data_IF_685752647631
#
_entry.id   IF_685752647631
#
_cell.length_a   1.000
_cell.length_b   1.000
_cell.length_c   1.000
_cell.angle_alpha   90.00
_cell.angle_beta   90.00
_cell.angle_gamma   90.00
#
_symmetry.space_group_name_H-M   'P 1'
#
loop_
_entity.id
_entity.type
_entity.pdbx_description
1 polymer ?
#
# COMPACT_ATOMS: atom_id res chain seq x y z
N UNK A 1 -10.87 10.79 -7.32
CA UNK A 1 -11.27 9.69 -8.75
C UNK A 1 -10.47 7.95 -8.43
N UNK A 2 -11.17 7.06 -9.02
CA UNK A 2 -10.71 6.01 -8.53
C UNK A 2 -9.49 5.57 -9.50
N UNK A 3 -8.65 5.09 -8.49
CA UNK A 3 -7.03 4.67 -9.76
C UNK A 3 -7.41 3.34 -9.35
N UNK A 4 -6.54 2.67 -10.98
CA UNK A 4 -6.59 1.29 -10.46
C UNK A 4 -6.03 0.67 -12.31
N UNK A 5 -4.98 0.13 -11.69
CA UNK A 5 -3.90 -0.28 -12.84
C UNK A 5 -4.12 -1.30 -13.32
N UNK A 6 -4.51 -1.68 -15.02
CA UNK A 6 -4.89 -2.63 -15.73
C UNK A 6 -3.36 -3.73 -15.57
N UNK A 7 -3.63 -4.86 -15.28
CA UNK A 7 -2.24 -6.01 -15.08
C UNK A 7 -1.32 -6.07 -15.97
N UNK A 8 -0.05 -5.58 -15.89
CA UNK A 8 0.93 -5.38 -16.52
C UNK A 8 1.03 -3.77 -17.42
N UNK A 9 0.29 -2.93 -17.38
CA UNK A 9 -0.45 -2.12 -17.59
C UNK A 9 0.15 -0.65 -17.48
N UNK A 10 1.28 -0.52 -16.18
CA UNK A 10 1.79 0.72 -15.95
C UNK A 10 3.68 0.81 -15.56
N UNK A 11 4.27 1.26 -15.79
CA UNK A 11 5.25 1.67 -15.68
C UNK A 11 5.65 2.40 -14.58
N UNK A 12 6.10 1.77 -13.71
CA UNK A 12 6.32 3.03 -12.11
C UNK A 12 8.15 3.09 -12.10
N UNK A 13 8.32 3.96 -11.39
CA UNK A 13 9.67 4.27 -11.10
C UNK A 13 9.82 3.90 -9.91
N UNK A 14 8.78 4.77 -9.19
CA UNK A 14 8.59 5.53 -7.83
C UNK A 14 7.39 4.91 -7.18
N UNK A 15 7.06 4.46 -6.26
CA UNK A 15 5.91 4.76 -5.39
C UNK A 15 5.90 5.01 -4.08
N UNK A 16 4.89 5.39 -3.43
CA UNK A 16 4.60 5.45 -2.02
C UNK A 16 3.46 5.07 -1.61
N UNK A 17 3.05 4.40 -0.16
CA UNK A 17 2.12 4.18 0.50
C UNK A 17 2.23 5.15 1.84
N UNK A 18 1.07 5.37 2.44
CA UNK A 18 0.35 6.20 2.94
C UNK A 18 -0.20 6.09 4.26
N UNK A 19 0.36 5.73 5.59
CA UNK A 19 -0.41 5.02 6.39
C UNK A 19 -0.76 6.16 7.69
N UNK A 20 -1.73 5.58 8.53
CA UNK A 20 -2.16 6.00 9.83
C UNK A 20 -1.91 4.96 10.91
N UNK A 21 -1.91 5.44 12.00
CA UNK A 21 -1.47 4.63 13.58
C UNK A 21 -0.43 4.04 13.46
N UNK A 22 -0.16 3.48 14.63
CA UNK A 22 1.43 2.76 14.89
C UNK A 22 1.75 1.67 13.99
N UNK A 23 2.82 1.16 13.58
CA UNK A 23 3.37 -0.08 12.60
C UNK A 23 3.33 -0.97 13.40
N UNK A 24 2.65 -1.09 14.63
CA UNK A 24 2.33 -2.40 15.04
C UNK A 24 0.94 -2.67 14.86
N UNK A 25 -0.08 -1.91 14.91
CA UNK A 25 -1.07 -2.14 13.88
C UNK A 25 -1.20 -2.08 12.74
N UNK A 26 -0.52 -1.30 12.19
CA UNK A 26 -1.13 -0.62 10.66
C UNK A 26 -0.37 -1.51 9.31
N UNK A 27 1.45 -1.52 9.85
CA UNK A 27 2.50 -2.06 8.98
C UNK A 27 2.03 -2.80 8.08
N UNK A 28 1.55 -3.72 8.64
CA UNK A 28 1.09 -4.74 7.63
C UNK A 28 0.01 -4.27 6.25
N UNK A 29 -1.23 -3.70 6.97
CA UNK A 29 -2.01 -2.98 5.96
C UNK A 29 -1.70 -2.27 5.04
N UNK A 30 -0.14 -0.81 5.47
CA UNK A 30 -0.12 -0.55 4.79
C UNK A 30 1.47 -0.88 3.24
N UNK A 31 1.18 -2.05 3.86
CA UNK A 31 2.32 -2.77 3.00
C UNK A 31 1.22 -3.69 1.68
N UNK A 32 0.19 -3.86 2.21
CA UNK A 32 -0.75 -4.65 1.45
C UNK A 32 -1.73 -3.74 0.73
N UNK A 33 -2.03 -2.26 1.09
CA UNK A 33 -1.86 -0.97 -0.04
C UNK A 33 -1.32 -0.70 -0.67
N UNK A 34 0.31 -0.53 -0.91
CA UNK A 34 1.04 -0.45 -1.70
C UNK A 34 0.91 -2.13 -2.46
N UNK A 35 1.33 -3.12 -2.20
CA UNK A 35 1.73 -4.06 -3.01
C UNK A 35 0.49 -4.68 -3.58
N UNK A 36 -0.81 -4.37 -3.45
CA UNK A 36 -2.11 -4.53 -3.99
C UNK A 36 -1.93 -3.46 -5.83
N UNK A 37 -1.07 -2.28 -5.80
CA UNK A 37 -1.18 -1.56 -6.78
C UNK A 37 0.11 -1.73 -7.50
N UNK A 38 1.30 -2.23 -6.64
CA UNK A 38 2.64 -2.01 -7.72
C UNK A 38 2.66 -3.69 -8.39
N UNK A 39 2.15 -5.12 -7.96
CA UNK A 39 2.00 -6.17 -8.49
C UNK A 39 1.54 -6.13 -9.86
N UNK A 40 0.80 -5.12 -10.06
CA UNK A 40 0.44 -5.11 -11.16
C UNK A 40 1.03 -4.16 -12.68
N UNK A 41 2.30 -3.76 -12.37
CA UNK A 41 2.98 -3.09 -12.99
C UNK A 41 3.38 -3.77 -14.16
N UNK A 42 4.21 -3.32 -15.06
CA UNK A 42 4.99 -3.68 -16.17
C UNK A 42 6.05 -4.98 -15.50
N UNK A 43 6.10 -5.68 -15.93
CA UNK A 43 6.50 -7.25 -15.68
C UNK A 43 6.38 -7.94 -14.22
N UNK A 44 5.21 -7.32 -14.08
CA UNK A 44 4.85 -8.11 -12.34
C UNK A 44 5.65 -8.10 -11.28
N UNK A 45 5.44 -8.84 -10.56
CA UNK A 45 6.35 -8.95 -8.78
C UNK A 45 7.21 -9.72 -9.33
N UNK A 46 8.37 -8.89 -9.18
CA UNK A 46 10.13 -9.26 -9.45
C UNK A 46 10.40 -9.64 -8.13
N UNK A 47 9.83 -10.04 -6.98
CA UNK A 47 10.51 -10.06 -5.29
C UNK A 47 11.17 -8.69 -5.08
N UNK A 48 11.30 -8.65 -3.36
CA UNK A 48 11.79 -7.61 -2.42
C UNK A 48 13.38 -8.15 -2.45
N UNK A 49 14.74 -7.07 -2.64
CA UNK A 49 16.24 -7.07 -2.44
C UNK A 49 16.56 -6.69 -1.33
N UNK A 50 16.03 -5.72 -0.84
CA UNK A 50 16.22 -4.81 0.42
C UNK A 50 14.78 -4.34 1.13
N UNK A 51 14.86 -4.43 2.17
CA UNK A 51 14.47 -3.48 3.28
C UNK A 51 15.43 -2.27 3.64
N UNK A 52 14.71 -1.39 4.70
CA UNK A 52 15.14 -0.60 5.95
C UNK A 52 14.10 0.08 6.27
N UNK A 53 14.07 0.36 7.90
CA UNK A 53 13.32 1.00 8.51
C UNK A 53 13.62 2.29 9.32
N UNK A 54 13.19 3.55 9.17
CA UNK A 54 13.86 4.66 9.78
C UNK A 54 12.83 5.28 10.55
N UNK A 55 13.22 5.73 11.29
CA UNK A 55 12.69 6.68 12.54
C UNK A 55 12.65 8.11 12.90
N UNK A 56 11.39 8.97 13.05
CA UNK A 56 11.86 10.53 13.04
C UNK A 56 12.80 10.92 12.44
N UNK A 57 13.63 12.06 12.47
CA UNK A 57 13.93 12.81 11.97
C UNK A 57 14.98 12.00 10.41
N UNK A 58 15.21 10.92 10.67
CA UNK A 58 15.74 9.78 10.19
C UNK A 58 15.29 9.67 8.40
N UNK A 59 14.02 9.69 8.78
CA UNK A 59 12.80 9.52 8.13
C UNK A 59 13.21 11.26 7.12
N UNK A 60 12.68 12.14 7.49
CA UNK A 60 12.95 13.26 6.10
C UNK A 60 14.74 13.42 5.68
N UNK A 61 15.70 13.14 6.86
CA UNK A 61 16.97 13.14 6.11
C UNK A 61 17.13 12.27 4.90
N UNK A 62 16.53 11.17 5.07
CA UNK A 62 16.59 9.95 4.04
C UNK A 62 15.99 10.73 2.24
N UNK A 63 15.51 11.67 2.63
CA UNK A 63 14.22 12.26 1.85
C UNK A 63 15.09 13.22 0.80
N UNK A 64 15.99 14.17 1.87
CA UNK A 64 17.24 14.70 1.39
C UNK A 64 18.30 14.17 0.90
N UNK A 65 18.62 13.45 1.07
CA UNK A 65 19.46 12.51 0.41
C UNK A 65 19.02 11.80 -0.79
N UNK A 66 17.42 11.97 -1.50
CA UNK A 66 16.97 11.01 -2.60
C UNK A 66 16.61 9.82 -2.52
N UNK A 67 16.36 9.18 -1.23
CA UNK A 67 16.51 7.61 -0.83
C UNK A 67 14.79 7.33 -1.17
N UNK A 68 13.78 8.47 -0.80
CA UNK A 68 12.58 8.90 -1.28
C UNK A 68 11.88 9.95 -1.70
N UNK A 69 10.68 10.23 -2.08
CA UNK A 69 10.35 11.53 -2.41
C UNK A 69 9.53 12.39 -1.76
N UNK A 70 9.66 13.23 -0.98
CA UNK A 70 8.24 13.91 -0.27
C UNK A 70 7.40 14.39 -1.56
N UNK A 71 7.28 14.68 -2.86
CA UNK A 71 6.41 15.19 -3.53
C UNK A 71 5.54 13.95 -3.76
N UNK A 72 5.83 12.55 -3.36
CA UNK A 72 4.77 11.54 -3.40
C UNK A 72 4.19 11.20 -2.38
N UNK A 73 4.72 11.87 -1.31
CA UNK A 73 4.21 11.96 0.39
C UNK A 73 3.20 13.03 -0.13
N UNK A 74 3.15 14.36 -0.69
CA UNK A 74 2.28 15.68 -0.80
C UNK A 74 1.01 15.00 -2.12
N UNK A 75 2.00 13.90 -2.77
CA UNK A 75 0.27 14.00 -3.70
C UNK A 75 -0.78 12.78 -2.88
N UNK A 76 0.09 11.97 -2.19
CA UNK A 76 -0.82 10.86 -1.87
C UNK A 76 -1.53 11.18 -0.63
N UNK A 77 -0.97 12.63 -0.04
CA UNK A 77 -2.04 13.87 0.75
C UNK A 77 -3.06 14.63 0.26
N UNK A 78 -2.67 14.75 -0.97
CA UNK A 78 -3.53 15.95 -1.63
C UNK A 78 -5.35 15.39 -1.41
N UNK A 79 -5.22 14.32 -1.51
CA UNK A 79 -7.06 13.54 -1.40
C UNK A 79 -7.63 13.48 0.43
N UNK A 80 -6.48 13.40 0.60
CA UNK A 80 -6.84 13.04 2.74
C UNK A 80 -7.23 14.38 3.33
N UNK A 81 -9.15 13.94 3.71
CA UNK A 81 -9.67 15.24 4.09
C UNK A 81 -9.12 14.80 5.89
N UNK A 82 -8.17 13.77 6.80
CA UNK A 82 -7.84 13.98 7.80
C UNK A 82 -6.82 14.20 8.27
N UNK A 83 -6.20 15.49 7.86
CA UNK A 83 -4.18 15.59 8.07
C UNK A 83 -4.34 16.78 9.19
N UNK A 84 -3.27 16.33 9.85
CA UNK A 84 -3.24 17.58 10.72
C UNK A 84 -2.07 18.22 10.31
N UNK A 85 -2.16 19.63 10.25
CA UNK A 85 -0.80 20.63 9.11
C UNK A 85 -0.86 20.57 7.79
N UNK A 86 -0.22 20.85 7.85
CA UNK A 86 0.04 21.33 5.82
C UNK A 86 1.18 20.51 5.33
N UNK A 87 2.39 20.35 6.15
CA UNK A 87 3.04 19.53 5.48
C UNK A 87 3.22 17.94 6.11
N UNK A 88 3.91 17.19 5.66
CA UNK A 88 4.27 15.57 6.38
C UNK A 88 5.28 15.62 7.89
N UNK A 89 6.16 16.58 7.51
CA UNK A 89 7.27 16.72 8.65
C UNK A 89 6.24 17.31 9.95
N UNK A 90 5.25 17.89 9.98
CA UNK A 90 4.19 18.10 11.07
C UNK A 90 4.16 16.87 12.05
N UNK A 91 4.18 15.51 11.32
CA UNK A 91 4.52 14.57 11.92
C UNK A 91 5.22 14.37 13.17
N UNK A 92 4.67 14.02 14.60
CA UNK A 92 5.77 14.48 15.34
C UNK A 92 6.27 12.80 15.49
N UNK A 93 6.04 11.85 15.34
CA UNK A 93 6.45 10.32 15.18
C UNK A 93 6.20 9.45 13.94
N UNK A 94 6.98 10.12 12.72
CA UNK A 94 7.15 9.60 11.49
C UNK A 94 7.92 8.12 10.86
N UNK A 95 7.02 6.90 10.86
CA UNK A 95 8.32 5.93 10.70
C UNK A 95 8.18 5.33 8.53
N UNK A 96 9.29 5.05 8.70
CA UNK A 96 9.39 4.68 7.31
C UNK A 96 9.86 3.47 6.80
N UNK A 97 9.22 2.58 5.89
CA UNK A 97 10.16 1.45 5.49
C UNK A 97 10.51 1.96 4.03
N UNK A 98 11.60 1.35 3.17
CA UNK A 98 12.25 1.86 2.68
C UNK A 98 12.51 0.61 1.97
N UNK A 99 11.68 0.38 0.74
CA UNK A 99 11.63 -1.55 0.10
C UNK A 99 12.22 -1.10 -1.96
N UNK A 100 13.10 -1.85 -1.88
CA UNK A 100 13.82 -2.15 -3.27
C UNK A 100 13.33 -3.25 -3.71
N UNK A 101 13.08 -3.38 -5.10
CA UNK A 101 12.28 -4.55 -5.70
C UNK A 101 13.67 -4.60 -6.80
N UNK A 102 13.21 -6.12 -7.04
CA UNK A 102 14.64 -6.73 -7.89
C UNK A 102 14.24 -5.79 -9.16
N UNK A 103 13.74 -5.47 -9.75
CA UNK A 103 13.01 -5.02 -10.92
C UNK A 103 13.88 -3.31 -11.01
N UNK A 104 14.19 -2.56 -9.77
CA UNK A 104 14.82 -1.85 -9.72
C UNK A 104 13.24 -0.83 -9.33
N UNK A 105 12.41 -0.76 -9.02
CA UNK A 105 11.07 -0.01 -8.32
C UNK A 105 11.90 0.32 -7.37
N UNK A 106 12.12 1.28 -6.51
CA UNK A 106 11.71 1.62 -5.55
C UNK A 106 10.38 2.67 -4.76
N UNK A 107 10.32 1.65 -3.68
CA UNK A 107 8.82 1.82 -3.20
C UNK A 107 9.06 2.23 -1.40
N UNK A 108 8.37 2.89 -0.92
CA UNK A 108 8.27 3.41 0.66
C UNK A 108 7.03 3.91 1.00
N UNK A 109 7.15 2.82 2.56
CA UNK A 109 5.44 3.32 3.01
C UNK A 109 5.81 3.76 4.12
N UNK A 110 5.27 4.97 4.60
CA UNK A 110 5.28 6.09 5.06
C UNK A 110 4.40 6.01 6.30
N UNK A 111 4.45 6.05 7.95
CA UNK A 111 3.58 5.95 8.22
C UNK A 111 3.94 7.26 9.28
N UNK A 112 2.57 7.92 9.32
CA UNK A 112 2.48 9.56 9.87
C UNK A 112 1.13 9.13 11.14
N UNK A 113 1.74 8.08 11.69
CA UNK A 113 0.90 8.08 13.71
C UNK A 113 0.40 9.36 13.88
N UNK A 114 -1.20 9.94 13.98
CA UNK A 114 -2.09 10.93 14.71
C UNK A 114 -1.53 12.20 14.13
N UNK A 115 -1.21 11.79 12.65
CA UNK A 115 -1.10 13.24 11.88
C UNK A 115 -2.67 12.72 10.78
N UNK A 116 -2.27 11.12 10.23
CA UNK A 116 -3.78 11.37 8.85
C UNK A 116 -4.46 10.25 9.40
N UNK A 117 -5.41 9.98 9.22
CA UNK A 117 -6.76 8.85 9.33
C UNK A 117 -6.69 8.06 8.45
N UNK A 118 -6.32 8.55 6.68
CA UNK A 118 -6.18 7.44 6.23
C UNK A 118 -5.05 6.59 5.39
N UNK A 119 -5.52 5.62 4.75
CA UNK A 119 -4.68 5.06 3.79
C UNK A 119 -4.64 5.32 1.83
N UNK A 120 -3.38 6.06 1.77
CA UNK A 120 -3.02 6.48 0.75
C UNK A 120 -1.79 6.28 -0.01
N UNK A 121 -2.31 6.80 -1.73
CA UNK A 121 -0.71 5.77 -2.13
C UNK A 121 -0.61 6.89 -3.36
N UNK A 122 0.66 6.95 -3.81
CA UNK A 122 1.26 7.99 -4.74
C UNK A 122 2.21 7.06 -5.72
N UNK A 123 2.04 7.09 -7.06
CA UNK A 123 3.29 6.56 -8.07
C UNK A 123 3.59 8.11 -8.64
N UNK A 124 5.13 7.78 -9.37
CA UNK A 124 5.68 8.66 -10.29
C UNK A 124 6.08 7.17 -11.35
N UNK A 125 5.09 7.17 -12.32
CA UNK A 125 5.17 6.34 -13.61
C UNK A 125 6.58 6.89 -14.16
N UNK A 126 6.98 6.14 -14.98
CA UNK A 126 8.69 6.22 -15.77
C UNK A 126 8.53 7.54 -16.64
N UNK A 127 7.33 7.54 -17.02
CA UNK A 127 7.28 9.34 -17.93
C UNK A 127 6.86 10.16 -17.10
N UNK A 128 6.89 10.67 -15.84
CA UNK A 128 7.23 11.05 -15.11
C UNK A 128 5.46 11.70 -14.51
N UNK A 129 4.50 10.76 -15.04
CA UNK A 129 3.36 11.91 -14.63
C UNK A 129 3.54 11.08 -13.79
N UNK A 130 2.60 11.52 -12.48
CA UNK A 130 2.36 11.30 -10.92
C UNK A 130 0.68 11.13 -10.75
N UNK A 131 0.14 9.50 -9.97
CA UNK A 131 -0.89 9.17 -9.48
C UNK A 131 -0.80 9.59 -8.35
N UNK A 132 -1.97 9.57 -7.79
CA UNK A 132 -2.51 9.77 -6.81
C UNK A 132 -3.97 9.28 -6.27
N UNK A 133 -4.04 8.37 -5.06
CA UNK A 133 -4.89 8.50 -4.71
C UNK A 133 -5.41 7.98 -2.95
N UNK A 134 -6.48 8.24 -2.32
CA UNK A 134 -7.21 7.64 -1.15
C UNK A 134 -7.89 6.64 -1.13
N UNK A 135 -7.17 5.41 -0.24
CA UNK A 135 -7.88 4.25 0.55
C UNK A 135 -9.07 4.41 0.79
N UNK A 136 -10.07 4.27 0.35
CA UNK A 136 -11.54 5.18 0.97
C UNK A 136 -12.19 3.73 2.28
N UNK A 137 -12.03 3.61 3.38
CA UNK A 137 -12.62 3.03 4.41
C UNK A 137 -14.04 3.27 4.33
N UNK A 138 -15.02 3.00 4.80
CA UNK A 138 -16.41 3.23 4.91
C UNK A 138 -16.33 2.58 6.46
N UNK A 139 -15.69 4.09 7.35
CA UNK A 139 -15.55 3.86 8.74
C UNK A 139 -16.59 4.01 9.96
N UNK A 140 -17.94 4.46 9.21
CA UNK A 140 -19.26 4.84 9.83
C UNK A 140 -19.54 3.03 10.02
N UNK A 141 -20.24 3.05 11.15
CA UNK A 141 -21.34 1.92 11.30
C UNK A 141 -22.11 1.47 10.49
N UNK A 142 -22.12 0.21 9.99
CA UNK A 142 -21.68 -0.99 10.43
C UNK A 142 -20.28 -1.30 9.42
N UNK A 143 -19.76 -0.38 9.45
CA UNK A 143 -18.25 -0.93 8.52
C UNK A 143 -18.22 -1.69 7.17
N UNK A 144 -19.23 -1.41 6.41
CA UNK A 144 -19.60 -2.00 5.06
C UNK A 144 -18.60 -2.33 4.31
N UNK A 145 -16.74 -1.68 4.31
CA UNK A 145 -15.88 -2.64 3.84
C UNK A 145 -15.69 -3.92 4.21
N UNK A 146 -15.81 -4.30 5.37
CA UNK A 146 -15.63 -5.95 6.39
C UNK A 146 -17.07 -6.65 5.23
N UNK A 147 -17.91 -6.04 4.78
CA UNK A 147 -18.88 -6.67 3.87
C UNK A 147 -18.14 -7.38 2.68
N UNK A 148 -17.73 -7.00 2.14
CA UNK A 148 -16.61 -6.73 0.90
C UNK A 148 -15.55 -8.12 0.97
N UNK A 149 -14.78 -7.58 2.13
CA UNK A 149 -13.78 -8.87 2.32
C UNK A 149 -14.46 -9.92 2.44
N UNK A 150 -15.56 -10.32 3.75
CA UNK A 150 -16.65 -11.40 3.93
C UNK A 150 -16.96 -11.98 2.66
N UNK A 151 -17.40 -11.20 1.80
CA UNK A 151 -18.00 -11.93 0.38
C UNK A 151 -16.87 -12.66 -0.22
N UNK A 152 -15.60 -11.97 -0.03
CA UNK A 152 -14.41 -12.30 -0.94
C UNK A 152 -13.90 -13.79 -0.52
N UNK A 153 -14.11 -13.79 1.13
CA UNK A 153 -13.57 -15.08 1.98
C UNK A 153 -15.01 -16.30 1.36
N UNK A 154 -16.09 -15.80 0.95
CA UNK A 154 -17.17 -16.77 1.56
C UNK A 154 -16.96 -17.57 -0.37
N UNK A 155 -16.83 -16.49 -1.34
CA UNK A 155 -16.13 -17.05 -2.70
C UNK A 155 -15.40 -17.99 -2.92
N UNK A 156 -14.07 -17.52 -1.93
CA UNK A 156 -12.98 -18.20 -2.12
C UNK A 156 -13.56 -20.05 -1.84
N UNK A 157 -14.08 -19.86 0.01
CA UNK A 157 -14.90 -21.14 0.00
C UNK A 157 -15.56 -21.76 -0.43
N UNK A 158 -16.50 -21.01 -1.39
CA UNK A 158 -17.24 -22.29 -2.64
C UNK A 158 -16.43 -22.59 -3.59
N UNK A 159 -15.54 -21.67 -4.04
CA UNK A 159 -15.00 -21.84 -5.37
C UNK A 159 -13.79 -22.50 -5.47
N UNK A 160 -12.98 -22.57 -4.38
CA UNK A 160 -11.29 -23.00 -3.63
C UNK A 160 -10.66 -22.41 -4.65
N UNK A 161 -10.95 -20.73 -5.09
CA UNK A 161 -9.78 -20.08 -5.57
C UNK A 161 -10.14 -18.94 -5.02
N UNK A 162 -8.73 -18.70 -4.54
CA UNK A 162 -8.27 -17.49 -3.88
C UNK A 162 -8.53 -16.17 -4.85
N UNK A 163 -8.81 -15.28 -4.13
CA UNK A 163 -9.30 -13.54 -4.99
C UNK A 163 -8.00 -13.22 -5.48
N UNK A 164 -6.79 -13.57 -4.53
CA UNK A 164 -5.43 -13.23 -4.97
C UNK A 164 -4.32 -14.23 -4.70
N UNK A 165 -3.32 -14.25 -5.73
CA UNK A 165 -1.88 -15.58 -4.85
C UNK A 165 -1.73 -15.00 -3.41
N UNK A 166 -1.16 -16.00 -2.58
CA UNK A 166 -0.88 -16.29 -1.58
C UNK A 166 0.42 -15.76 -1.76
N UNK A 167 1.27 -15.41 -2.24
CA UNK A 167 2.67 -15.15 -2.51
C UNK A 167 2.98 -13.51 -2.33
N UNK A 168 1.46 -12.84 -2.48
CA UNK A 168 1.65 -11.49 -1.93
C UNK A 168 1.64 -11.67 -0.39
N UNK A 169 0.88 -12.46 -0.07
CA UNK A 169 0.53 -12.54 1.97
C UNK A 169 2.07 -12.70 2.32
N UNK A 170 2.45 -14.08 1.38
CA UNK A 170 4.04 -14.01 2.12
C UNK A 170 5.00 -13.38 1.38
N UNK A 171 5.54 -12.40 0.64
CA UNK A 171 5.96 -11.29 0.63
C UNK A 171 5.89 -9.95 1.36
N UNK A 172 4.39 -9.57 1.50
CA UNK A 172 4.52 -8.65 2.31
C UNK A 172 4.75 -8.33 3.92
N UNK A 173 4.50 -10.28 4.44
CA UNK A 173 4.67 -10.26 6.06
C UNK A 173 6.12 -10.53 5.78
N UNK A 174 6.97 -10.98 4.65
CA UNK A 174 8.63 -10.86 5.15
C UNK A 174 8.72 -9.44 4.97
N UNK A 175 8.02 -8.84 4.09
CA UNK A 175 8.66 -7.14 4.27
C UNK A 175 8.71 -6.88 5.56
N UNK A 176 7.59 -6.65 6.15
CA UNK A 176 7.54 -6.50 7.53
C UNK A 176 8.58 -7.15 8.59
N UNK A 177 8.78 -8.28 8.43
CA UNK A 177 9.74 -9.18 9.28
C UNK A 177 10.99 -7.97 8.85
N UNK A 178 11.26 -8.29 7.73
CA UNK A 178 12.65 -7.40 7.29
C UNK A 178 13.01 -6.14 8.53
N UNK A 179 11.70 -5.35 7.96
CA UNK A 179 11.77 -4.11 8.67
C UNK A 179 11.42 -3.88 10.22
N UNK A 180 11.22 -4.72 10.92
CA UNK A 180 11.41 -4.57 12.43
C UNK A 180 12.07 -5.77 12.98
N UNK A 181 13.46 -6.14 11.78
CA UNK A 181 14.73 -6.37 12.07
C UNK A 181 15.65 -5.34 12.26
N UNK A 182 15.52 -4.56 11.12
CA UNK A 182 15.84 -3.38 10.24
C UNK A 182 15.76 -2.28 12.12
N UNK A 183 14.70 -1.72 12.08
CA UNK A 183 14.65 -1.06 13.40
C UNK A 183 14.91 -1.42 14.52
N UNK A 184 15.05 -3.42 14.88
CA UNK A 184 15.83 -3.48 16.02
C UNK A 184 17.16 -3.29 16.37
N UNK A 185 17.77 -3.60 14.87
CA UNK A 185 19.01 -3.25 14.50
C UNK A 185 19.84 -2.07 13.80
N UNK A 186 19.97 -1.05 14.96
CA UNK A 186 19.56 0.22 14.70
C UNK A 186 19.85 0.65 12.96
N UNK A 187 18.56 0.56 12.26
CA UNK A 187 17.96 0.82 11.44
C UNK A 187 18.78 0.60 10.15
N UNK A 188 19.72 -0.39 9.83
CA UNK A 188 20.65 -0.93 9.07
C UNK A 188 19.66 -1.38 7.80
N UNK A 189 20.09 -1.18 6.75
CA UNK A 189 19.67 -2.40 5.39
C UNK A 189 19.61 -3.77 5.80
N UNK A 190 18.55 -4.52 5.85
CA UNK A 190 18.02 -5.89 5.50
C UNK A 190 17.95 -6.19 4.07
N UNK A 191 19.05 -7.07 3.68
CA UNK A 191 19.20 -7.79 2.55
C UNK A 191 18.21 -8.80 2.47
N UNK A 192 17.32 -8.71 1.32
CA UNK A 192 15.93 -10.30 1.45
C UNK A 192 16.21 -10.94 0.94
N UNK A 193 17.10 -11.57 0.54
CA UNK A 193 17.43 -12.92 -1.00
C UNK A 193 16.11 -13.47 -0.51
N UNK A 194 15.90 -13.97 0.47
CA UNK A 194 14.40 -14.65 0.47
C UNK A 194 13.07 -14.48 0.25
N UNK A 195 12.88 -13.14 0.25
CA UNK A 195 12.38 -12.46 -0.79
C UNK A 195 11.93 -12.46 -2.17
N UNK A 196 12.63 -12.84 -2.84
CA UNK A 196 12.92 -13.66 -4.58
C UNK A 196 11.39 -14.39 -4.90
N UNK A 197 10.46 -13.47 -4.56
CA UNK A 197 9.18 -14.19 -4.53
C UNK A 197 8.40 -13.83 -6.04
N UNK A 198 8.57 -14.24 -7.01
CA UNK A 198 7.91 -14.14 -8.31
C UNK A 198 6.19 -14.87 -8.28
N UNK A 199 5.50 -13.63 -8.51
CA UNK A 199 4.56 -14.20 -9.24
C UNK A 199 3.47 -13.54 -9.98
N UNK A 200 2.01 -13.89 -10.30
CA UNK A 200 1.11 -13.05 -11.12
C UNK A 200 -0.06 -12.49 -10.22
N UNK A 201 -0.07 -11.38 -10.66
CA UNK A 201 -1.37 -10.90 -10.07
C UNK A 201 -2.43 -11.25 -10.31
N UNK A 202 -3.71 -10.91 -10.17
CA UNK A 202 -4.87 -11.44 -10.29
C UNK A 202 -5.21 -11.13 -11.59
N UNK A 203 -6.23 -11.98 -12.34
CA UNK A 203 -6.85 -11.28 -13.40
C UNK A 203 -8.09 -10.26 -13.34
N UNK A 204 -8.72 -10.42 -12.49
CA UNK A 204 -10.29 -9.82 -12.31
C UNK A 204 -9.91 -9.22 -10.97
N UNK A 205 -10.24 -7.73 -11.03
CA UNK A 205 -10.47 -7.16 -9.28
C UNK A 205 -11.67 -8.07 -8.47
N UNK A 206 -11.17 -8.35 -7.50
CA UNK A 206 -11.70 -8.78 -6.47
C UNK A 206 -13.17 -8.32 -6.12
N UNK A 207 -14.09 -8.20 -5.24
CA UNK A 207 -14.89 -7.76 -4.99
C UNK A 207 -14.86 -6.54 -4.13
N UNK A 208 -15.32 -5.53 -5.05
CA UNK A 208 -15.37 -4.37 -4.18
C UNK A 208 -16.53 -3.04 -4.67
N UNK A 209 -16.50 -2.19 -3.91
CA UNK A 209 -17.62 -0.98 -4.36
C UNK A 209 -17.19 -0.04 -5.82
N UNK A 210 -18.19 0.08 -7.04
CA UNK A 210 -17.75 0.66 -7.87
C UNK A 210 -18.63 1.77 -7.81
N UNK A 211 -18.51 2.51 -8.37
CA UNK A 211 -19.34 4.00 -8.91
C UNK A 211 -18.32 5.07 -8.14
N UNK A 212 -18.93 6.34 -7.59
CA UNK A 212 -18.88 7.47 -7.08
C UNK A 212 -18.45 7.00 -5.49
N UNK A 213 -17.88 7.24 -4.64
CA UNK A 213 -17.54 7.48 -3.03
C UNK A 213 -18.90 7.16 -2.63
N UNK A 214 -19.48 6.14 -1.86
CA UNK A 214 -20.63 5.85 -1.36
C UNK A 214 -20.46 6.78 0.04
N UNK A 215 -21.89 7.62 -0.51
CA UNK A 215 -22.13 7.89 1.10
C UNK A 215 -22.76 7.24 2.38
N UNK A 216 -22.03 6.68 3.21
CA UNK A 216 -22.36 6.26 4.37
C UNK A 216 -22.50 4.84 4.70
N UNK A 217 -22.94 3.99 5.45
CA UNK A 217 -22.22 2.55 5.59
C UNK A 217 -23.28 1.85 4.73
N UNK A 218 -23.40 1.93 3.18
CA UNK A 218 -24.19 1.04 2.62
C UNK A 218 -23.66 -0.16 1.94
N UNK A 219 -23.74 -1.50 2.73
CA UNK A 219 -23.25 -2.26 1.04
C UNK A 219 -24.44 -2.26 0.16
N UNK A 220 -23.99 -1.80 -0.86
CA UNK A 220 -25.00 -1.67 -2.18
C UNK A 220 -25.07 -3.03 -2.53
N UNK A 221 -26.52 -3.19 -2.20
CA UNK A 221 -27.41 -4.84 -2.64
C UNK A 221 -27.06 -4.89 -3.96
N UNK A 222 -26.80 -3.93 -5.14
CA UNK A 222 -26.70 -3.85 -5.86
C UNK A 222 -24.78 -4.44 -6.63
N UNK A 223 -23.95 -4.66 -5.20
CA UNK A 223 -22.82 -5.15 -5.69
C UNK A 223 -22.61 -6.40 -6.88
N UNK A 224 -22.09 -5.73 -8.06
CA UNK A 224 -22.16 -6.84 -9.14
C UNK A 224 -21.93 -8.66 -8.73
N UNK A 225 -22.41 -8.59 -9.37
CA UNK A 225 -22.35 -10.68 -10.10
C UNK A 225 -21.41 -10.85 -9.31
N UNK A 226 -22.00 -12.09 -8.45
CA UNK A 226 -21.41 -13.11 -7.27
C UNK A 226 -21.26 -13.66 -9.14
N UNK A 227 -19.89 -14.23 -9.49
CA UNK A 227 -20.21 -15.74 -10.56
C UNK A 227 -20.79 -17.07 -9.52
N UNK A 228 -21.82 -17.15 -10.64
CA UNK A 228 -23.01 -18.12 -9.66
C UNK A 228 -22.22 -19.59 -9.55
#
# INVERSE_FOLDING_TARGET
PWLEYDKGGVELDEVLALSYGSVEAYGYHALETLQCMVERRAGGETGVISVQCLEGDDVWRASDRGEWSRNLALAALEPSEHKKGDVPEDCAAPTLFLVRYADGLRASVLHLEGYVQEFAYAARRRDGTIDGCEFYLQNDGPFSHFGYLTRNIETFFKSGVPPYPCERTLLTTGVIDAAMISRNEDHRVVDTPYLNIIYESYDRMPLRPRGERPVGACLDPAAPDLPA
#
